data_IF_025984244375
#
_entry.id   IF_025984244375
#
_cell.length_a   1.000
_cell.length_b   1.000
_cell.length_c   1.000
_cell.angle_alpha   90.00
_cell.angle_beta   90.00
_cell.angle_gamma   90.00
#
_symmetry.space_group_name_H-M   'P 1'
#
loop_
_entity.id
_entity.type
_entity.pdbx_description
1 polymer ?
#
# COMPACT_ATOMS: atom_id res chain seq x y z
N UNK A 1 15.38 5.25 1.52
CA UNK A 1 14.47 6.29 1.93
C UNK A 1 13.61 5.91 3.41
N UNK A 2 13.11 6.31 4.53
CA UNK A 2 12.84 5.78 5.08
C UNK A 2 10.95 6.15 4.86
N UNK A 3 10.61 5.12 5.91
CA UNK A 3 9.10 5.00 5.24
C UNK A 3 8.25 5.98 6.56
N UNK A 4 7.05 6.36 6.56
CA UNK A 4 6.63 6.58 7.79
C UNK A 4 6.20 8.40 7.59
N UNK A 5 6.25 9.08 6.29
CA UNK A 5 6.30 10.20 5.90
C UNK A 5 6.89 11.15 6.59
N UNK A 6 8.28 11.21 7.39
CA UNK A 6 8.58 11.70 7.91
C UNK A 6 9.33 12.90 6.90
N UNK A 7 9.43 14.27 6.84
CA UNK A 7 9.75 15.27 5.99
C UNK A 7 10.34 16.48 6.66
N UNK A 8 10.92 17.38 6.51
CA UNK A 8 11.55 18.66 6.87
C UNK A 8 10.19 19.93 7.04
N UNK A 9 9.31 19.52 6.19
CA UNK A 9 8.32 20.39 5.46
C UNK A 9 6.89 20.05 6.06
N UNK A 10 5.97 20.89 6.59
CA UNK A 10 4.61 20.62 6.88
C UNK A 10 3.73 20.02 5.66
N UNK A 11 3.95 20.85 4.33
CA UNK A 11 3.83 20.73 3.34
C UNK A 11 4.56 19.17 2.06
N UNK A 12 4.82 18.24 2.53
CA UNK A 12 6.02 17.66 2.30
C UNK A 12 6.70 17.95 1.27
N UNK A 13 6.46 17.38 0.02
CA UNK A 13 7.38 17.31 -1.46
C UNK A 13 6.81 18.26 -2.06
N UNK A 14 5.40 18.89 -2.04
CA UNK A 14 4.47 19.96 -2.48
C UNK A 14 5.56 21.34 -3.20
N UNK A 15 6.28 21.49 -2.54
CA UNK A 15 7.42 22.80 -2.87
C UNK A 15 8.70 22.82 -3.39
N UNK A 16 9.02 21.25 -3.56
CA UNK A 16 10.22 21.17 -4.40
C UNK A 16 9.92 21.03 -6.10
N UNK A 17 10.61 21.04 -6.79
CA UNK A 17 11.02 20.88 -8.50
C UNK A 17 10.55 19.72 -8.67
N UNK A 18 9.79 19.68 -10.39
CA UNK A 18 8.55 18.77 -11.05
C UNK A 18 10.06 17.73 -11.33
N UNK A 19 11.67 17.90 -11.46
CA UNK A 19 12.35 16.81 -11.74
C UNK A 19 12.81 16.12 -10.27
N UNK A 20 12.97 16.61 -9.34
CA UNK A 20 12.81 15.91 -7.85
C UNK A 20 11.64 14.96 -7.70
N UNK A 21 10.41 15.63 -7.62
CA UNK A 21 9.19 14.77 -7.27
C UNK A 21 9.18 13.73 -8.64
N UNK A 22 9.41 13.73 -9.67
CA UNK A 22 9.38 12.52 -10.65
C UNK A 22 10.78 11.39 -10.10
N UNK A 23 11.73 11.96 -10.08
CA UNK A 23 12.80 10.87 -9.29
C UNK A 23 12.73 10.60 -8.05
N UNK A 24 12.06 11.00 -7.03
CA UNK A 24 11.33 10.59 -5.95
C UNK A 24 10.29 9.50 -5.83
N UNK A 25 9.30 9.66 -6.96
CA UNK A 25 8.30 9.18 -7.45
C UNK A 25 8.59 7.46 -8.23
N UNK A 26 9.69 8.12 -8.71
CA UNK A 26 10.38 5.87 -9.87
C UNK A 26 11.24 5.43 -8.62
N UNK A 27 12.09 6.23 -7.85
CA UNK A 27 12.71 5.99 -6.87
C UNK A 27 11.63 4.91 -6.05
N UNK A 28 10.71 5.82 -5.41
CA UNK A 28 9.72 4.89 -3.95
C UNK A 28 9.56 3.29 -4.56
N UNK A 29 8.43 3.93 -6.11
CA UNK A 29 8.53 2.59 -6.73
C UNK A 29 9.04 1.53 -6.95
N UNK A 30 10.30 2.10 -7.49
CA UNK A 30 11.50 0.81 -7.79
C UNK A 30 11.88 -0.01 -6.48
N UNK A 31 12.05 0.84 -4.84
CA UNK A 31 12.47 0.07 -3.77
C UNK A 31 11.33 -0.34 -3.17
N UNK A 32 10.38 -0.58 -3.98
CA UNK A 32 8.97 -1.28 -3.14
C UNK A 32 8.90 -2.76 -4.23
N UNK A 33 9.96 -3.06 -4.80
CA UNK A 33 9.83 -4.44 -5.54
C UNK A 33 10.42 -5.11 -4.61
N UNK A 34 10.63 -6.23 -5.15
CA UNK A 34 11.24 -6.84 -4.02
C UNK A 34 13.53 -7.27 -4.14
N UNK A 35 13.66 -7.06 -3.37
CA UNK A 35 15.33 -6.83 -3.60
C UNK A 35 15.70 -8.21 -4.35
N UNK A 36 15.48 -9.46 -3.97
CA UNK A 36 15.63 -10.39 -4.52
C UNK A 36 15.42 -10.90 -6.08
N UNK A 37 14.55 -9.52 -7.04
CA UNK A 37 14.36 -9.39 -8.46
C UNK A 37 15.71 -8.39 -8.44
N UNK A 38 16.64 -7.32 -8.11
CA UNK A 38 17.41 -6.81 -8.08
C UNK A 38 18.41 -7.82 -8.42
N UNK A 39 18.75 -8.71 -7.06
CA UNK A 39 19.83 -9.72 -7.04
C UNK A 39 19.84 -10.61 -8.34
N UNK A 40 18.60 -10.51 -8.68
CA UNK A 40 18.48 -12.07 -9.89
C UNK A 40 18.95 -11.08 -11.21
N UNK A 41 18.67 -10.02 -11.50
CA UNK A 41 19.30 -9.21 -12.74
C UNK A 41 20.49 -8.99 -12.91
N UNK A 42 21.55 -8.57 -11.57
CA UNK A 42 22.49 -8.60 -10.93
C UNK A 42 23.21 -10.09 -11.83
N UNK A 43 22.94 -10.81 -10.93
CA UNK A 43 23.60 -12.05 -11.43
C UNK A 43 23.21 -12.74 -13.00
N UNK A 44 22.41 -11.62 -13.62
CA UNK A 44 22.15 -12.17 -15.10
C UNK A 44 21.31 -13.12 -15.40
N UNK A 45 20.31 -13.39 -14.63
CA UNK A 45 18.84 -14.68 -14.78
C UNK A 45 17.79 -14.17 -14.96
N UNK A 46 17.89 -12.95 -15.77
CA UNK A 46 16.46 -11.96 -16.61
C UNK A 46 15.55 -12.62 -16.38
N UNK A 47 15.45 -14.38 -16.83
CA UNK A 47 14.09 -15.13 -17.00
C UNK A 47 13.69 -15.41 -15.89
N UNK A 48 14.30 -15.44 -14.66
CA UNK A 48 13.77 -15.70 -13.24
C UNK A 48 13.36 -14.57 -13.15
N UNK A 49 13.76 -13.08 -13.05
CA UNK A 49 13.54 -12.35 -12.45
C UNK A 49 12.08 -11.60 -13.24
N UNK A 50 12.01 -11.92 -14.21
CA UNK A 50 11.14 -11.41 -15.00
C UNK A 50 9.86 -12.58 -14.94
N UNK A 51 10.11 -13.69 -14.40
CA UNK A 51 8.80 -14.66 -14.22
C UNK A 51 8.57 -14.64 -12.30
N UNK A 52 8.87 -13.62 -11.86
CA UNK A 52 8.40 -13.21 -10.19
C UNK A 52 6.49 -12.15 -10.61
N UNK A 53 6.07 -13.33 -10.15
CA UNK A 53 4.50 -13.29 -10.25
C UNK A 53 4.31 -12.16 -9.06
N UNK A 54 4.44 -11.77 -8.52
CA UNK A 54 4.60 -10.87 -6.95
C UNK A 54 4.93 -9.55 -7.81
N UNK A 55 5.98 -9.64 -8.27
CA UNK A 55 6.57 -8.00 -9.31
C UNK A 55 5.39 -7.42 -9.96
N UNK A 56 4.66 -8.81 -11.12
CA UNK A 56 3.85 -8.40 -12.05
C UNK A 56 2.28 -7.48 -11.48
N UNK A 57 1.80 -8.35 -10.56
CA UNK A 57 0.54 -8.04 -9.59
C UNK A 57 0.94 -6.43 -8.78
N UNK A 58 2.30 -6.02 -8.46
CA UNK A 58 2.48 -4.97 -8.23
C UNK A 58 2.68 -3.29 -8.85
N UNK A 59 3.03 -4.16 -9.90
CA UNK A 59 3.11 -3.01 -11.09
C UNK A 59 1.76 -3.23 -11.67
N UNK A 60 1.10 -4.13 -11.82
CA UNK A 60 -0.40 -4.15 -12.25
C UNK A 60 -1.51 -3.06 -11.20
N UNK A 61 -0.97 -3.15 -10.12
CA UNK A 61 -2.24 -2.60 -8.90
C UNK A 61 -1.38 -0.83 -8.88
N UNK A 62 -0.49 -1.00 -8.66
CA UNK A 62 0.26 0.99 -9.33
C UNK A 62 -0.89 1.35 -10.35
N UNK A 63 -0.29 0.46 -11.71
CA UNK A 63 -0.83 1.18 -12.71
C UNK A 63 -2.19 1.00 -12.74
N UNK A 64 -3.22 0.46 -12.72
CA UNK A 64 -4.60 0.43 -12.35
C UNK A 64 -4.57 1.95 -11.67
N UNK A 65 -4.26 1.60 -9.94
CA UNK A 65 -4.53 2.49 -9.33
C UNK A 65 -4.62 4.00 -10.31
N UNK A 66 -3.15 4.24 -10.36
CA UNK A 66 -2.55 5.70 -11.11
C UNK A 66 -3.67 5.43 -12.13
N UNK A 67 -3.67 4.64 -13.12
CA UNK A 67 -4.96 5.00 -14.48
C UNK A 67 -6.52 5.56 -13.40
N UNK A 68 -7.09 4.85 -12.99
CA UNK A 68 -8.18 5.31 -12.24
C UNK A 68 -8.45 6.76 -11.68
N UNK A 69 -7.10 6.56 -10.38
CA UNK A 69 -6.97 8.14 -10.17
C UNK A 69 -6.71 9.37 -10.89
N UNK A 70 -6.26 8.64 -11.84
CA UNK A 70 -5.57 9.84 -12.93
C UNK A 70 -7.02 10.65 -13.51
N UNK A 71 -7.71 9.80 -13.93
CA UNK A 71 -9.55 10.01 -14.82
C UNK A 71 -10.03 10.60 -13.73
N UNK A 72 -9.97 10.28 -12.55
CA UNK A 72 -10.90 10.57 -11.70
C UNK A 72 -10.45 12.19 -11.09
N UNK A 73 -9.26 12.34 -11.15
CA UNK A 73 -8.66 14.06 -10.36
C UNK A 73 -8.21 14.49 -11.68
N UNK A 74 -9.05 14.06 -13.14
CA UNK A 74 -8.18 15.11 -14.12
C UNK A 74 -8.80 16.58 -14.09
N UNK A 75 -10.08 16.74 -13.98
CA UNK A 75 -10.83 17.97 -13.97
C UNK A 75 -10.55 18.46 -12.46
N UNK A 76 -9.66 18.10 -11.47
CA UNK A 76 -9.13 19.27 -10.36
C UNK A 76 -7.49 20.00 -10.57
N UNK A 77 -7.03 19.64 -11.91
CA UNK A 77 -5.86 20.02 -12.59
C UNK A 77 -5.94 21.21 -13.84
N UNK A 78 -5.16 21.50 -14.14
CA UNK A 78 -5.35 22.57 -15.42
C UNK A 78 -4.43 21.65 -16.54
N UNK A 79 -3.83 20.21 -16.31
CA UNK A 79 -3.70 19.24 -17.43
C UNK A 79 -3.70 18.26 -17.06
N UNK A 80 -3.73 16.99 -18.01
CA UNK A 80 -4.39 15.84 -17.62
C UNK A 80 -2.54 15.15 -17.26
N UNK A 81 -1.49 15.66 -17.91
CA UNK A 81 -0.31 15.32 -17.31
C UNK A 81 0.00 15.54 -15.39
N UNK A 82 -0.47 16.90 -14.86
CA UNK A 82 0.08 17.38 -13.84
C UNK A 82 -1.22 16.52 -12.62
N UNK A 83 -2.44 16.00 -12.99
CA UNK A 83 -2.83 14.61 -12.96
C UNK A 83 -2.60 13.58 -12.48
N UNK A 84 -1.86 12.90 -13.65
CA UNK A 84 -1.33 11.97 -13.79
C UNK A 84 -0.14 11.55 -12.89
N UNK A 85 1.27 12.90 -12.92
CA UNK A 85 2.09 13.00 -11.77
C UNK A 85 1.31 13.04 -10.12
N UNK A 86 0.71 13.60 -9.51
CA UNK A 86 0.18 13.60 -8.60
C UNK A 86 -0.48 12.37 -8.45
N UNK A 87 -0.92 11.72 -9.52
CA UNK A 87 -1.54 10.49 -8.89
C UNK A 87 -0.22 9.09 -8.64
N UNK A 88 0.23 9.00 -9.69
CA UNK A 88 1.57 8.77 -9.81
C UNK A 88 2.36 8.67 -8.48
N UNK A 89 2.64 9.88 -7.92
CA UNK A 89 3.90 10.41 -6.62
C UNK A 89 2.92 9.42 -5.43
N UNK A 90 1.27 9.86 -5.68
CA UNK A 90 0.62 9.35 -4.24
C UNK A 90 0.13 8.21 -3.95
N UNK A 91 0.28 7.38 -5.21
CA UNK A 91 -0.34 6.41 -5.60
C UNK A 91 1.26 5.39 -5.19
N UNK A 92 2.59 5.95 -5.37
CA UNK A 92 3.97 5.20 -5.08
C UNK A 92 3.83 5.92 -3.91
N UNK A 93 3.74 6.48 -3.20
CA UNK A 93 4.33 7.10 -2.08
C UNK A 93 3.11 5.90 -0.73
N UNK A 94 2.09 6.01 -0.98
CA UNK A 94 1.20 4.81 -0.37
C UNK A 94 1.38 3.42 -0.09
N UNK A 95 1.25 3.28 -1.66
CA UNK A 95 1.51 1.49 -1.40
C UNK A 95 2.93 1.10 -1.40
N UNK A 96 4.21 2.29 -1.43
CA UNK A 96 5.30 1.72 -0.83
C UNK A 96 5.81 2.10 0.62
N UNK A 97 4.75 2.54 1.57
CA UNK A 97 4.43 3.42 2.91
C UNK A 97 5.45 4.30 3.13
N UNK A 98 5.67 4.84 2.07
CA UNK A 98 6.90 6.17 1.69
C UNK A 98 6.19 7.14 2.76
N UNK A 99 4.99 8.00 2.71
CA UNK A 99 4.40 8.55 3.06
C UNK A 99 4.82 10.16 2.59
N UNK A 100 5.10 10.19 1.49
CA UNK A 100 5.10 11.79 1.10
C UNK A 100 3.83 12.00 0.45
N UNK A 101 3.58 13.72 0.34
CA UNK A 101 2.54 13.97 -0.66
C UNK A 101 3.49 15.11 -1.59
N UNK A 102 2.28 15.31 -2.42
CA UNK A 102 2.93 16.63 -3.27
C UNK A 102 1.49 17.87 -3.14
N UNK A 103 0.09 16.94 -3.32
CA UNK A 103 -1.17 17.70 -2.77
C UNK A 103 -1.42 17.17 -1.54
N UNK A 104 -2.58 17.81 -0.97
CA UNK A 104 -3.44 17.83 0.01
C UNK A 104 -4.60 16.62 -1.11
N UNK A 105 -4.30 15.19 -0.53
CA UNK A 105 -5.68 13.84 -1.69
C UNK A 105 -6.59 14.31 -0.67
N UNK A 106 -6.49 14.64 0.30
CA UNK A 106 -8.16 14.74 1.16
C UNK A 106 -9.10 15.40 0.94
N UNK A 107 -8.57 16.30 0.06
CA UNK A 107 -9.45 16.95 -0.98
C UNK A 107 -9.92 16.27 -2.02
N UNK A 108 -9.01 15.23 -2.74
CA UNK A 108 -9.71 14.67 -3.92
C UNK A 108 -11.28 13.91 -3.75
N UNK A 109 -11.56 13.01 -4.72
CA UNK A 109 -12.98 12.72 -5.12
C UNK A 109 -12.67 11.34 -4.24
N UNK A 110 -13.99 10.71 -3.82
CA UNK A 110 -14.23 9.73 -2.61
C UNK A 110 -13.14 8.34 -3.56
N UNK A 111 -13.72 8.31 -4.33
CA UNK A 111 -13.47 6.99 -5.17
C UNK A 111 -11.75 7.21 -5.03
N UNK A 112 -11.10 8.48 -5.51
CA UNK A 112 -9.77 8.11 -5.22
C UNK A 112 -9.23 8.19 -4.32
N UNK A 113 -9.49 8.69 -2.73
CA UNK A 113 -9.52 8.87 -1.23
C UNK A 113 -9.59 7.16 -1.00
N UNK A 114 -10.66 6.28 -1.52
CA UNK A 114 -10.80 4.77 -1.14
C UNK A 114 -9.75 3.90 -1.81
N UNK A 115 -9.43 4.29 -2.83
CA UNK A 115 -8.25 3.79 -3.45
C UNK A 115 -6.67 3.83 -2.90
N UNK A 116 -6.93 4.90 -2.41
CA UNK A 116 -5.50 4.83 -1.62
C UNK A 116 -5.92 4.38 -0.19
N UNK A 117 -6.62 4.58 0.62
CA UNK A 117 -7.18 3.95 1.68
C UNK A 117 -6.76 2.09 1.51
N UNK A 118 -7.16 1.83 0.35
CA UNK A 118 -7.45 0.29 0.48
C UNK A 118 -5.39 0.00 -0.13
N UNK A 119 -4.80 0.81 -0.91
CA UNK A 119 -3.21 0.63 -1.00
C UNK A 119 -2.41 0.19 0.49
N UNK A 120 -3.12 1.43 1.25
CA UNK A 120 -2.27 1.58 2.84
C UNK A 120 -2.05 -0.19 2.93
N UNK A 121 -3.30 -1.20 3.12
CA UNK A 121 -3.50 -2.54 3.52
C UNK A 121 -2.57 -2.99 2.59
N UNK A 122 -2.86 -2.91 1.37
CA UNK A 122 -1.40 -3.92 0.63
C UNK A 122 -0.40 -3.96 0.61
N UNK A 123 0.15 -2.57 0.33
CA UNK A 123 1.92 -2.47 0.69
C UNK A 123 2.77 -3.00 -0.36
N UNK A 124 3.78 -2.95 -0.80
CA UNK A 124 4.71 -3.10 -1.52
C UNK A 124 4.94 -4.60 -1.63
N UNK A 125 6.23 -5.13 -2.61
CA UNK A 125 6.09 -6.76 -2.08
C UNK A 125 7.25 -7.10 -1.07
N UNK A 126 7.01 -8.26 -1.08
CA UNK A 126 7.71 -8.86 0.10
C UNK A 126 9.36 -8.93 -0.09
N UNK A 127 10.45 -8.57 0.70
CA UNK A 127 11.72 -8.38 0.97
C UNK A 127 11.68 -7.17 0.21
N UNK A 128 11.01 -5.97 0.21
CA UNK A 128 10.94 -4.87 -0.10
C UNK A 128 11.39 -3.83 1.14
N UNK A 129 11.50 -2.59 1.14
CA UNK A 129 11.56 -1.23 2.22
C UNK A 129 9.85 -1.03 2.66
N UNK A 130 9.09 -1.34 1.92
CA UNK A 130 7.51 -0.94 2.55
C UNK A 130 7.05 -2.05 3.58
N UNK A 131 6.33 -1.16 4.02
CA UNK A 131 5.16 -1.94 5.20
C UNK A 131 4.19 -2.35 4.76
N UNK A 132 3.19 -2.42 5.26
CA UNK A 132 1.65 -3.09 4.77
C UNK A 132 1.77 -4.61 4.91
N UNK A 133 0.06 -5.69 4.27
CA UNK A 133 0.56 -7.09 4.48
C UNK A 133 1.30 -7.72 3.47
N UNK A 134 1.67 -6.87 2.77
CA UNK A 134 2.80 -7.23 1.46
C UNK A 134 1.60 -8.40 0.22
N UNK A 135 2.14 -7.41 -1.16
CA UNK A 135 1.58 -8.15 -2.30
C UNK A 135 1.28 -9.81 -1.87
N UNK A 136 2.46 -10.27 -1.61
CA UNK A 136 2.79 -11.89 -2.00
C UNK A 136 1.78 -12.40 -1.07
N UNK A 137 1.27 -12.14 0.24
CA UNK A 137 0.44 -12.40 1.14
C UNK A 137 -0.84 -12.47 0.42
N UNK A 138 -1.17 -11.20 0.03
CA UNK A 138 -2.37 -10.95 -0.99
C UNK A 138 -2.65 -11.88 -1.77
N UNK A 139 -1.91 -11.95 -2.95
CA UNK A 139 -1.79 -12.98 -3.85
C UNK A 139 -2.63 -14.32 -3.45
N UNK A 140 -2.23 -14.95 -2.10
CA UNK A 140 -1.85 -16.55 -1.42
C UNK A 140 -3.06 -16.46 -1.02
N UNK A 141 -3.45 -15.28 -0.45
CA UNK A 141 -5.21 -14.66 0.14
C UNK A 141 -6.18 -14.91 -0.88
N UNK A 142 -5.91 -14.51 -1.98
CA UNK A 142 -6.94 -14.40 -3.20
C UNK A 142 -7.02 -16.06 -3.81
N UNK A 143 -5.94 -16.16 -4.13
CA UNK A 143 -5.73 -17.61 -4.61
C UNK A 143 -6.32 -19.01 -3.48
N UNK A 144 -6.15 -18.74 -2.14
CA UNK A 144 -6.60 -19.44 -0.86
C UNK A 144 -8.14 -19.71 -1.37
N UNK A 145 -8.67 -18.58 -1.42
CA UNK A 145 -9.83 -17.86 -1.53
C UNK A 145 -10.51 -18.77 -2.82
N UNK A 146 -10.26 -18.73 -3.70
CA UNK A 146 -10.46 -18.89 -5.18
C UNK A 146 -10.33 -20.78 -4.90
N UNK A 147 -9.85 -20.86 -4.54
CA UNK A 147 -9.18 -22.72 -4.43
C UNK A 147 -10.53 -23.36 -3.36
N UNK A 148 -10.53 -22.35 -2.15
CA UNK A 148 -11.99 -22.90 -1.71
C UNK A 148 -13.25 -22.91 -2.67
N UNK A 149 -13.33 -21.97 -3.13
CA UNK A 149 -14.51 -21.52 -4.35
C UNK A 149 -14.51 -22.97 -4.63
N UNK A 150 -13.54 -22.87 -5.70
CA UNK A 150 -13.27 -24.40 -7.41
C UNK A 150 -14.10 -25.57 -6.16
N UNK A 151 -13.38 -25.72 -4.58
CA UNK A 151 -13.93 -27.14 -3.81
C UNK A 151 -15.02 -27.40 -3.54
N UNK A 152 -16.09 -26.08 -3.02
CA UNK A 152 -17.33 -26.60 -3.34
C UNK A 152 -17.72 -26.99 -4.43
N UNK A 153 -17.63 -26.30 -5.37
CA UNK A 153 -18.02 -26.46 -7.09
C UNK A 153 -17.42 -27.86 -7.52
N UNK A 154 -16.78 -28.60 -6.93
CA UNK A 154 -15.66 -29.55 -7.10
C UNK A 154 -15.24 -30.41 -6.15
N UNK A 155 -15.75 -31.26 -4.94
CA UNK A 155 -15.40 -31.59 -3.86
C UNK A 155 -14.46 -32.78 -3.95
N UNK A 156 -13.94 -33.20 -5.31
CA UNK A 156 -12.78 -34.29 -5.32
C UNK A 156 -11.71 -33.43 -5.66
N UNK A 157 -11.56 -32.27 -6.10
CA UNK A 157 -10.81 -31.57 -6.61
C UNK A 157 -9.33 -30.97 -5.76
N UNK A 158 -8.08 -32.05 -5.59
CA UNK A 158 -7.21 -31.77 -4.71
C UNK A 158 -6.42 -30.99 -5.76
N UNK A 159 -6.28 -29.60 -5.31
CA UNK A 159 -5.50 -28.39 -5.97
C UNK A 159 -4.89 -27.67 -4.84
N UNK A 160 -3.42 -28.23 -5.14
CA UNK A 160 -2.44 -26.95 -4.32
C UNK A 160 -2.15 -25.54 -4.95
N UNK A 161 -2.05 -25.04 -4.02
CA UNK A 161 -1.70 -23.16 -4.32
C UNK A 161 -0.13 -23.55 -4.41
N UNK A 162 0.21 -22.46 -5.84
CA UNK A 162 1.40 -22.35 -6.47
C UNK A 162 1.56 -20.78 -6.11
N UNK A 163 2.73 -20.34 -6.01
CA UNK A 163 3.30 -18.82 -6.06
C UNK A 163 4.78 -19.31 -6.68
N UNK A 164 5.08 -18.31 -7.80
CA UNK A 164 6.05 -18.32 -8.75
C UNK A 164 6.43 -19.66 -9.14
N UNK A 165 5.13 -20.17 -9.25
CA UNK A 165 5.63 -21.70 -10.32
C UNK A 165 6.14 -22.77 -9.20
N UNK A 166 6.19 -22.80 -7.74
CA UNK A 166 6.38 -23.21 -6.93
C UNK A 166 5.06 -23.85 -5.81
N UNK A 167 4.81 -25.17 -5.25
CA UNK A 167 3.54 -25.33 -4.61
C UNK A 167 3.50 -25.10 -3.23
N UNK A 168 3.20 -24.22 -2.42
CA UNK A 168 3.09 -23.90 -1.26
C UNK A 168 3.02 -24.24 -0.53
N UNK A 169 3.83 -24.47 1.09
CA UNK A 169 3.65 -25.47 1.84
C UNK A 169 2.66 -25.29 2.97
N UNK A 170 2.45 -26.14 3.47
CA UNK A 170 0.80 -26.08 4.30
C UNK A 170 1.61 -25.47 5.52
N UNK A 171 2.49 -25.33 6.06
CA UNK A 171 3.12 -24.01 7.25
C UNK A 171 3.14 -22.73 6.86
N UNK A 172 3.40 -22.26 5.84
CA UNK A 172 3.30 -21.38 5.08
C UNK A 172 2.17 -20.61 4.81
N UNK A 173 1.18 -21.58 4.48
CA UNK A 173 -0.19 -21.52 4.36
C UNK A 173 -0.50 -20.65 6.06
N UNK A 174 -0.67 -21.75 7.04
CA UNK A 174 -1.09 -21.26 8.20
C UNK A 174 -0.09 -20.39 8.47
N UNK A 175 1.21 -19.68 8.69
CA UNK A 175 1.85 -18.84 8.98
C UNK A 175 0.82 -17.48 8.35
N UNK A 176 0.80 -17.04 6.64
CA UNK A 176 -0.10 -16.23 6.17
C UNK A 176 -1.59 -16.14 7.08
N UNK A 177 -2.16 -17.23 6.92
CA UNK A 177 -3.18 -16.96 7.71
C UNK A 177 -3.84 -16.35 9.01
N UNK A 178 -2.54 -17.06 10.09
CA UNK A 178 -2.53 -16.74 11.74
C UNK A 178 -1.93 -15.09 11.58
N UNK A 179 -1.16 -14.75 10.14
CA UNK A 179 -0.68 -13.57 10.36
C UNK A 179 -1.95 -12.50 10.48
N UNK A 180 -2.53 -13.02 9.22
CA UNK A 180 -3.89 -11.79 8.45
C UNK A 180 -4.86 -11.93 9.53
N UNK A 181 -5.47 -13.32 10.46
CA UNK A 181 -6.31 -13.00 11.54
C UNK A 181 -5.62 -11.79 12.55
N UNK A 182 -4.38 -11.97 12.78
CA UNK A 182 -3.39 -11.28 14.05
C UNK A 182 -4.00 -9.48 13.85
N UNK A 183 -3.63 -9.19 12.84
CA UNK A 183 -2.98 -8.38 11.97
C UNK A 183 -4.95 -7.36 11.96
N UNK A 184 -5.59 -8.37 11.58
CA UNK A 184 -7.10 -7.78 11.61
C UNK A 184 -7.24 -8.03 13.07
N UNK A 185 -7.43 -8.43 13.98
CA UNK A 185 -7.43 -8.35 15.50
C UNK A 185 -6.79 -7.45 16.32
N UNK A 186 -5.68 -7.02 15.70
CA UNK A 186 -4.59 -6.14 16.59
C UNK A 186 -5.58 -4.35 16.00
N UNK A 187 -5.76 -4.58 14.71
CA UNK A 187 -6.12 -3.60 13.79
C UNK A 187 -7.25 -2.95 14.55
N UNK A 188 -8.40 -3.72 14.58
CA UNK A 188 -9.61 -3.55 14.91
C UNK A 188 -9.62 -3.09 16.81
N UNK A 189 -8.87 -4.04 17.34
CA UNK A 189 -8.73 -3.19 18.92
C UNK A 189 -8.00 -2.01 18.67
N UNK A 190 -7.17 -1.58 17.86
CA UNK A 190 -6.53 -0.10 17.83
C UNK A 190 -6.86 0.77 17.93
N UNK A 191 -8.01 0.66 16.79
CA UNK A 191 -9.15 1.29 16.17
C UNK A 191 -10.09 1.60 17.46
N UNK A 192 -10.41 0.81 18.00
CA UNK A 192 -10.97 0.97 19.58
C UNK A 192 -10.59 1.94 20.31
N UNK A 193 -9.25 1.81 20.47
CA UNK A 193 -8.84 2.73 21.50
C UNK A 193 -8.67 3.81 20.72
N UNK A 194 -8.32 4.39 19.86
CA UNK A 194 -8.69 5.52 19.26
C UNK A 194 -9.20 6.03 19.06
N UNK A 195 -10.84 5.53 19.02
CA UNK A 195 -12.37 5.58 19.05
C UNK A 195 -12.16 6.27 20.65
N UNK A 196 -12.00 6.42 21.51
CA UNK A 196 -11.78 7.30 23.21
C UNK A 196 -11.04 8.34 23.18
N UNK A 197 -10.73 9.16 21.53
CA UNK A 197 -10.50 10.53 21.51
C UNK A 197 -12.10 11.12 20.63
N UNK A 198 -12.64 10.60 20.87
CA UNK A 198 -14.32 11.17 19.84
C UNK A 198 -13.76 11.62 18.62
N UNK A 199 -12.45 11.33 17.86
CA UNK A 199 -12.92 12.21 16.60
C UNK A 199 -13.65 11.15 15.73
N UNK A 200 -13.57 11.73 13.87
CA UNK A 200 -14.85 10.80 13.75
C UNK A 200 -14.16 9.62 12.86
N UNK A 201 -15.03 8.38 12.30
CA UNK A 201 -14.81 7.35 12.35
C UNK A 201 -13.60 7.33 10.91
N UNK A 202 -13.69 8.08 9.76
CA UNK A 202 -12.53 8.20 9.07
C UNK A 202 -10.86 8.53 9.75
N UNK A 203 -11.02 9.96 10.45
CA UNK A 203 -9.86 9.76 11.18
C UNK A 203 -9.32 8.75 11.75
N UNK A 204 -10.26 7.96 12.60
CA UNK A 204 -9.56 6.70 13.73
C UNK A 204 -8.91 6.08 13.10
N UNK A 205 -10.32 5.44 11.87
CA UNK A 205 -9.89 4.17 10.78
C UNK A 205 -8.47 4.59 10.57
N UNK A 206 -8.64 6.05 9.45
CA UNK A 206 -7.28 5.67 8.61
C UNK A 206 -5.93 6.41 9.37
N UNK A 207 -6.04 7.29 11.07
CA UNK A 207 -4.76 6.86 11.47
C UNK A 207 -4.18 5.58 12.18
N UNK A 208 -5.38 4.61 12.34
CA UNK A 208 -4.58 3.25 12.53
C UNK A 208 -3.99 2.60 11.30
N UNK A 209 -4.90 2.85 10.37
CA UNK A 209 -4.75 2.38 9.12
C UNK A 209 -3.03 2.74 8.68
N UNK A 210 -2.49 4.42 8.48
CA UNK A 210 -1.49 4.98 8.23
C UNK A 210 -0.22 4.62 9.24
N UNK A 211 -0.02 4.71 10.53
CA UNK A 211 0.51 3.98 11.64
C UNK A 211 0.79 3.16 11.87
N UNK A 212 -0.11 2.04 11.33
CA UNK A 212 -0.16 0.93 11.45
C UNK A 212 0.94 -0.24 10.32
N UNK A 213 0.47 0.47 9.47
CA UNK A 213 1.11 0.25 8.13
C UNK A 213 1.96 0.98 7.99
N UNK A 214 2.82 1.93 8.52
CA UNK A 214 4.04 2.61 8.78
C UNK A 214 4.32 3.75 7.71
N UNK A 215 2.89 3.86 7.19
CA UNK A 215 2.65 5.42 5.94
C UNK A 215 3.04 6.59 6.37
N UNK A 216 2.19 7.00 7.78
CA UNK A 216 2.39 8.45 8.05
C UNK A 216 0.85 9.25 7.85
N UNK A 217 0.51 9.48 6.50
CA UNK A 217 -0.80 10.38 6.30
C UNK A 217 -1.53 9.23 5.89
N UNK A 218 -2.78 9.87 6.81
CA UNK A 218 -4.02 9.15 6.49
C UNK A 218 -5.11 10.29 5.84
N UNK A 219 -6.87 10.34 6.19
CA UNK A 219 -7.54 11.17 6.00
C UNK A 219 -7.96 12.29 6.46
N UNK A 220 -8.69 12.97 6.78
CA UNK A 220 -9.42 13.95 7.77
C UNK A 220 -8.32 14.90 8.65
N UNK A 221 -8.66 14.32 9.82
CA UNK A 221 -7.50 15.21 10.69
C UNK A 221 -6.32 14.73 11.17
N UNK A 222 -5.45 13.85 10.36
CA UNK A 222 -4.54 13.05 9.90
C UNK A 222 -4.36 13.10 8.67
N UNK A 223 -4.66 13.87 7.81
CA UNK A 223 -4.36 14.31 6.28
C UNK A 223 -3.15 14.51 6.21
N UNK A 224 -2.58 14.60 4.78
CA UNK A 224 -1.20 14.83 4.47
C UNK A 224 -0.50 16.31 5.09
N UNK A 225 -1.74 17.33 4.88
CA UNK A 225 -1.32 18.31 5.89
C UNK A 225 -1.50 18.96 6.92
N UNK A 226 -2.15 17.90 7.61
CA UNK A 226 -2.15 17.60 9.34
C UNK A 226 -1.03 17.04 9.96
N UNK A 227 -1.35 16.50 11.17
CA UNK A 227 -0.57 16.06 12.40
C UNK A 227 -1.20 14.97 13.45
N UNK A 228 -0.63 14.38 13.76
CA UNK A 228 -1.24 13.97 15.36
C UNK A 228 -1.07 14.39 16.60
N UNK A 229 -0.84 15.52 16.56
CA UNK A 229 -0.78 16.55 17.81
C UNK A 229 -1.99 16.24 18.66
N UNK A 230 -3.43 16.16 17.91
CA UNK A 230 -4.49 16.44 18.82
C UNK A 230 -4.73 15.33 19.37
N UNK A 231 -4.44 14.03 19.36
CA UNK A 231 -4.44 12.77 19.76
C UNK A 231 -4.12 13.04 21.55
N UNK A 232 -4.79 12.12 22.28
CA UNK A 232 -4.69 12.17 23.77
C UNK A 232 -3.02 11.34 23.61
N UNK A 233 -2.28 11.36 25.00
CA UNK A 233 -1.27 10.97 25.55
C UNK A 233 -1.69 9.02 25.24
N UNK A 234 -2.54 8.39 25.59
CA UNK A 234 -2.96 7.60 25.81
C UNK A 234 -2.77 6.96 24.10
N UNK A 235 -3.55 7.96 23.03
CA UNK A 235 -3.27 7.03 21.88
C UNK A 235 -2.04 7.65 21.02
N UNK A 236 -1.33 7.93 21.48
CA UNK A 236 0.01 8.20 21.12
C UNK A 236 0.91 7.26 21.51
N UNK A 237 0.70 6.45 22.52
CA UNK A 237 1.49 5.04 23.15
C UNK A 237 1.18 4.01 23.23
#
# INVERSE_FOLDING_TARGET
AGTGGFGIKNNSMAGYSDFLINTVTVFMILFGVNFNVYYLIYAKKFRKAAACEEMHWYFLIIAAAIGVITINIRGMFGSPLQALKHAAFQVGSIITTTGYSTTDFDMWPQLSRTILVVLMFIGACAGSTGGGIKVSRILVLVKTVKKELDSFVHPRLVKKIHLEGRPIEHETLRSINVFTISYLVIFAASVLVIALDEFDLVTNFTAVAATFNNIGPGLSKVGPTMNFGSFSVLSKY
#
